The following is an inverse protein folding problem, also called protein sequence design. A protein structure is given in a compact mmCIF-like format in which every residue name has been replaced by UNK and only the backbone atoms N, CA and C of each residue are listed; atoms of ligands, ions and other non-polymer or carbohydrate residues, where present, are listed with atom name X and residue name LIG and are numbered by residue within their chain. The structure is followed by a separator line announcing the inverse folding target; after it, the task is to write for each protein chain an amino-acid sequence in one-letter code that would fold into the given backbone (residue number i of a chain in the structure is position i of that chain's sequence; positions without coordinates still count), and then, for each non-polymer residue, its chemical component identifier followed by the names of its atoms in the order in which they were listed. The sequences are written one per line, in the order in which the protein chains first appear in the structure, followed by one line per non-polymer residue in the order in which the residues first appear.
data_IF_991519120556
#
_entry.id   IF_991519120556
#
_cell.length_a   1.000
_cell.length_b   1.000
_cell.length_c   1.000
_cell.angle_alpha   90.00
_cell.angle_beta   90.00
_cell.angle_gamma   90.00
#
_symmetry.space_group_name_H-M   'P 1'
#
loop_
_entity.id
_entity.type
_entity.pdbx_description
1 polymer ?
#
# COMPACT_ATOMS: atom_id res chain seq x y z
N UNK A 1 12.90 -6.20 4.30
CA UNK A 1 11.70 -5.43 4.91
C UNK A 1 11.94 -4.59 6.01
N UNK A 2 11.72 -3.04 5.24
CA UNK A 2 12.33 -2.00 6.38
C UNK A 2 11.53 -2.29 7.88
N UNK A 3 12.51 -2.13 8.92
CA UNK A 3 11.72 -1.91 10.56
C UNK A 3 11.38 -1.00 10.51
N UNK A 4 10.44 -1.31 12.04
CA UNK A 4 9.67 -0.61 12.26
C UNK A 4 10.09 0.68 13.13
N UNK A 5 11.21 0.75 13.43
CA UNK A 5 12.33 1.28 14.31
C UNK A 5 12.51 2.31 13.10
N UNK A 6 12.81 2.36 11.58
CA UNK A 6 13.48 2.80 10.50
C UNK A 6 11.81 3.43 10.02
N UNK A 7 10.90 2.99 10.19
CA UNK A 7 9.23 3.86 9.90
C UNK A 7 9.05 4.59 11.17
N UNK A 8 9.40 4.53 12.49
CA UNK A 8 9.31 5.29 13.22
C UNK A 8 10.02 6.69 13.42
N UNK A 9 11.44 6.06 13.23
CA UNK A 9 12.26 7.43 12.87
C UNK A 9 11.83 8.13 11.32
N UNK A 10 11.41 7.39 10.34
CA UNK A 10 11.00 8.29 9.13
C UNK A 10 9.75 9.39 9.90
N UNK A 11 8.63 8.60 10.18
CA UNK A 11 7.29 9.41 10.99
C UNK A 11 8.38 10.85 11.90
N UNK A 12 8.92 10.55 12.14
CA UNK A 12 9.09 11.55 13.71
C UNK A 12 10.16 12.28 13.11
N UNK A 13 10.77 12.33 12.12
CA UNK A 13 11.47 13.50 11.49
C UNK A 13 10.48 14.27 9.97
N UNK A 14 9.32 13.80 10.31
CA UNK A 14 8.39 14.08 9.24
C UNK A 14 6.94 14.69 10.09
N UNK A 15 6.96 15.63 11.31
CA UNK A 15 6.21 15.81 12.02
C UNK A 15 4.73 14.89 12.48
N UNK A 16 5.16 13.64 12.61
CA UNK A 16 4.84 12.39 12.99
C UNK A 16 3.68 11.71 11.44
N UNK A 17 3.95 12.27 10.50
CA UNK A 17 3.69 11.74 9.43
C UNK A 17 3.87 10.71 8.79
N UNK A 18 2.96 9.46 8.17
CA UNK A 18 3.27 8.30 7.69
C UNK A 18 3.89 8.11 6.16
N UNK A 19 5.13 7.39 6.31
CA UNK A 19 5.86 7.66 5.19
C UNK A 19 5.33 6.38 4.17
N UNK A 20 5.16 7.24 2.88
CA UNK A 20 4.69 5.84 1.60
C UNK A 20 5.72 5.11 1.63
N UNK A 21 5.69 3.69 1.18
CA UNK A 21 6.38 2.84 1.34
C UNK A 21 6.94 2.50 -0.09
N UNK A 22 7.84 1.85 -0.39
CA UNK A 22 7.95 1.30 -1.66
C UNK A 22 7.56 0.15 -1.52
N UNK A 23 7.19 -0.71 -2.62
CA UNK A 23 6.63 -2.14 -2.85
C UNK A 23 7.75 -3.00 -2.21
N UNK A 24 9.32 -2.62 -2.80
CA UNK A 24 10.41 -3.67 -1.87
C UNK A 24 10.55 -3.28 -0.35
N UNK A 25 10.63 -2.27 -0.49
CA UNK A 25 10.55 -1.76 1.32
C UNK A 25 9.49 -2.94 1.85
N UNK A 26 8.37 -2.88 1.59
CA UNK A 26 7.16 -3.53 2.84
C UNK A 26 7.07 -4.99 2.83
N UNK A 27 7.08 -5.30 1.38
CA UNK A 27 7.46 -6.91 0.79
C UNK A 27 8.93 -7.82 0.75
N UNK A 28 9.63 -7.41 0.44
CA UNK A 28 11.06 -8.25 0.71
C UNK A 28 11.13 -8.48 1.97
N UNK A 29 11.21 -9.46 1.79
CA UNK A 29 11.49 -10.17 3.56
C UNK A 29 10.76 -10.12 4.20
N UNK A 30 9.21 -9.85 3.79
CA UNK A 30 8.44 -9.57 5.07
C UNK A 30 7.39 -11.28 4.82
N UNK A 31 7.46 -11.56 6.10
CA UNK A 31 6.56 -13.13 6.30
C UNK A 31 5.43 -13.24 6.79
N UNK A 32 4.89 -12.23 6.98
CA UNK A 32 3.95 -11.40 8.26
C UNK A 32 2.54 -11.41 7.27
N UNK A 33 1.99 -12.45 6.95
CA UNK A 33 1.14 -12.48 6.14
C UNK A 33 -0.01 -11.39 7.15
N UNK A 34 -0.69 -11.14 7.87
CA UNK A 34 -1.47 -10.08 8.55
C UNK A 34 -1.05 -9.34 8.90
N UNK A 35 0.29 -8.40 8.04
CA UNK A 35 0.55 -7.00 7.94
C UNK A 35 -0.02 -6.45 7.21
N UNK A 36 -1.00 -7.11 6.15
CA UNK A 36 -2.09 -6.55 5.61
C UNK A 36 -3.48 -6.77 5.35
N UNK A 37 -4.80 -6.54 5.37
CA UNK A 37 -5.53 -7.19 5.30
C UNK A 37 -5.68 -8.42 6.38
N UNK A 38 -5.52 -8.22 7.75
CA UNK A 38 -5.47 -9.51 8.42
C UNK A 38 -6.96 -9.67 9.03
N UNK A 39 -7.42 -9.30 8.82
CA UNK A 39 -9.28 -9.41 8.34
C UNK A 39 -9.57 -10.47 7.32
N UNK A 40 -8.72 -10.61 6.32
CA UNK A 40 -9.21 -11.49 5.15
C UNK A 40 -8.01 -12.75 5.22
N UNK A 41 -6.87 -12.97 5.86
CA UNK A 41 -5.79 -13.62 5.71
C UNK A 41 -6.70 -15.37 6.73
N UNK A 42 -6.44 -16.01 5.84
CA UNK A 42 -7.34 -17.49 5.93
C UNK A 42 -8.47 -17.37 5.40
N UNK A 43 -9.02 -16.52 4.74
CA UNK A 43 -10.41 -16.33 4.30
C UNK A 43 -10.87 -16.08 2.84
N UNK A 44 -9.74 -16.64 2.20
CA UNK A 44 -9.79 -15.77 0.53
C UNK A 44 -8.54 -14.91 -0.10
N UNK A 45 -8.42 -14.44 0.91
CA UNK A 45 -6.79 -13.07 0.52
C UNK A 45 -5.87 -14.24 0.34
N UNK A 46 -5.25 -13.99 -0.81
CA UNK A 46 -3.94 -14.87 -1.27
C UNK A 46 -2.84 -14.74 -0.38
N UNK A 47 -1.87 -15.46 -0.55
CA UNK A 47 -0.33 -15.31 0.22
C UNK A 47 0.03 -13.58 -0.17
N UNK A 48 0.56 -13.15 0.89
CA UNK A 48 1.64 -11.76 0.92
C UNK A 48 2.55 -11.90 -0.65
N UNK A 49 3.08 -13.26 -0.93
CA UNK A 49 4.14 -13.12 -2.23
C UNK A 49 3.43 -12.96 -3.53
N UNK A 50 1.76 -13.41 -3.61
CA UNK A 50 1.02 -13.40 -4.49
C UNK A 50 0.35 -11.77 -4.49
N UNK A 51 0.32 -10.96 -3.77
CA UNK A 51 -0.35 -9.80 -3.82
C UNK A 51 1.08 -8.79 -4.40
N UNK A 52 2.19 -9.20 -3.64
CA UNK A 52 3.27 -8.59 -4.11
C UNK A 52 3.81 -8.92 -5.37
N UNK A 53 3.80 -10.25 -6.14
CA UNK A 53 4.21 -10.22 -7.59
C UNK A 53 2.86 -9.45 -8.31
N UNK A 54 1.96 -9.37 -8.02
CA UNK A 54 1.07 -8.63 -8.64
C UNK A 54 0.94 -7.81 -8.55
N UNK A 55 0.99 -6.70 -7.46
CA UNK A 55 1.21 -5.11 -7.71
C UNK A 55 2.50 -4.71 -8.12
N UNK A 56 3.33 -5.44 -8.43
CA UNK A 56 5.04 -4.86 -8.82
C UNK A 56 4.75 -5.32 -10.59
N UNK A 57 4.20 -6.80 -10.92
CA UNK A 57 3.43 -6.08 -12.37
C UNK A 57 2.88 -5.69 -13.05
N UNK A 58 2.00 -4.77 -12.00
CA UNK A 58 1.16 -3.18 -12.41
C UNK A 58 2.15 -2.00 -12.30
N UNK A 59 3.38 -2.17 -11.32
CA UNK A 59 4.15 -1.16 -11.26
C UNK A 59 4.75 -0.96 -12.31
N UNK A 60 5.02 -2.26 -13.65
CA UNK A 60 5.75 -1.84 -14.26
C UNK A 60 4.76 -1.03 -15.51
N UNK A 61 3.64 -1.25 -15.71
CA UNK A 61 2.85 -0.53 -16.60
C UNK A 61 3.39 0.99 -17.08
N UNK A 62 3.36 1.08 -18.32
CA UNK A 62 3.62 2.59 -18.33
C UNK A 62 2.91 3.44 -18.21
N UNK A 63 1.25 3.42 -17.77
CA UNK A 63 0.58 3.99 -17.51
C UNK A 63 0.43 4.53 -15.91
N UNK A 64 1.45 3.42 -15.08
CA UNK A 64 1.42 3.26 -13.75
C UNK A 64 3.24 4.15 -13.60
N UNK A 65 2.82 5.54 -12.51
CA UNK A 65 4.39 6.15 -12.38
C UNK A 65 4.65 5.39 -11.07
N UNK A 66 4.30 4.86 -10.06
CA UNK A 66 4.52 4.34 -8.87
C UNK A 66 3.57 3.93 -8.37
N UNK A 67 4.00 2.61 -7.62
CA UNK A 67 2.94 2.01 -6.30
C UNK A 67 3.84 1.90 -5.02
N UNK A 68 2.65 2.50 -3.69
CA UNK A 68 3.40 2.87 -2.52
C UNK A 68 2.26 2.15 -1.74
N UNK A 69 2.89 1.39 -0.64
CA UNK A 69 2.03 1.24 0.93
C UNK A 69 2.05 1.81 1.59
N UNK A 70 0.77 2.16 2.16
CA UNK A 70 -0.07 2.93 2.67
C UNK A 70 0.10 2.41 4.30
N UNK A 71 0.80 2.59 5.27
CA UNK A 71 0.60 2.60 6.35
C UNK A 71 -0.42 2.64 7.47
N UNK A 72 -0.50 1.57 8.21
CA UNK A 72 -1.97 1.59 9.07
C UNK A 72 -1.76 2.27 10.40
N UNK A 73 -2.02 3.27 11.16
CA UNK A 73 -1.95 4.00 11.95
C UNK A 73 -1.27 3.11 13.45
N UNK A 74 -1.71 1.80 13.53
CA UNK A 74 -1.19 1.07 14.72
C UNK A 74 0.22 0.70 14.64
N UNK A 75 0.30 0.91 13.58
CA UNK A 75 2.04 0.95 13.03
C UNK A 75 2.67 1.66 14.18
N UNK A 76 2.36 2.76 14.62
CA UNK A 76 3.06 3.83 15.31
C UNK A 76 2.78 3.81 16.86
N UNK A 77 1.86 2.28 17.38
CA UNK A 77 1.55 2.33 18.48
C UNK A 77 2.44 2.00 19.39
N UNK A 78 3.57 2.01 20.40
CA UNK A 78 3.94 0.94 21.15
C UNK A 78 4.37 -0.23 21.13
N UNK A 79 2.99 -0.71 21.21
CA UNK A 79 2.44 -2.06 21.31
C UNK A 79 2.54 -2.87 20.31
N UNK A 80 2.67 -2.32 18.74
CA UNK A 80 2.84 -2.93 17.86
C UNK A 80 4.40 -3.17 17.62
N UNK A 81 4.84 -4.29 17.03
CA UNK A 81 6.31 -4.58 16.52
C UNK A 81 6.80 -4.55 14.95
N UNK A 82 5.51 -4.52 14.38
CA UNK A 82 5.38 -4.73 12.92
C UNK A 82 4.81 -3.41 12.29
N UNK A 83 5.12 -3.64 10.73
CA UNK A 83 4.78 -2.85 10.06
C UNK A 83 3.59 -2.78 9.44
N UNK A 84 2.13 -2.41 9.52
CA UNK A 84 1.00 -2.75 9.19
C UNK A 84 0.53 -1.69 8.02
N UNK A 85 0.32 -2.39 7.07
CA UNK A 85 -0.57 -1.34 6.02
C UNK A 85 -1.90 -1.61 6.65
N UNK A 86 -2.41 0.02 5.84
CA UNK A 86 -4.03 -0.22 5.37
C UNK A 86 -4.39 -0.17 4.23
N UNK A 87 -3.42 -0.16 3.22
CA UNK A 87 -3.81 0.25 2.19
C UNK A 87 -2.80 0.14 1.00
N UNK A 88 -2.99 0.49 -0.73
CA UNK A 88 -1.82 0.22 -1.45
C UNK A 88 -2.15 1.45 -2.56
N UNK A 89 -1.43 2.43 -2.71
CA UNK A 89 -1.91 3.69 -3.39
C UNK A 89 -1.13 3.33 -4.75
N UNK A 90 -1.63 3.26 -6.09
CA UNK A 90 -1.41 3.52 -7.42
C UNK A 90 -1.15 4.83 -7.94
N UNK A 91 -0.12 5.42 -7.96
CA UNK A 91 -0.46 6.75 -9.01
C UNK A 91 -0.10 6.24 -10.76
N UNK A 92 -1.94 6.68 -11.41
CA UNK A 92 -1.88 6.03 -13.02
C UNK A 92 -2.72 7.22 -13.74
N UNK A 93 -2.79 6.42 -14.64
CA UNK A 93 -3.63 7.62 -15.65
C UNK A 93 -4.81 6.53 -15.98
N UNK A 94 -5.05 5.33 -15.42
CA UNK A 94 -5.77 4.39 -16.05
C UNK A 94 -6.86 4.70 -14.73
N UNK A 95 -8.59 4.23 -14.99
CA UNK A 95 -9.72 4.09 -13.70
C UNK A 95 -9.13 2.74 -13.09
N UNK A 96 -10.10 3.18 -12.28
CA UNK A 96 -10.52 2.41 -10.59
C UNK A 96 -10.56 1.07 -11.63
N UNK A 97 -11.71 0.85 -12.20
CA UNK A 97 -12.62 -0.56 -13.05
C UNK A 97 -10.97 -1.27 -13.76
N UNK A 98 -10.27 -0.32 -14.49
CA UNK A 98 -9.23 -0.97 -15.18
C UNK A 98 -8.21 -1.43 -14.16
N UNK A 99 -7.90 -0.33 -13.01
CA UNK A 99 -7.24 -0.93 -11.79
C UNK A 99 -7.33 -2.47 -11.28
N UNK A 100 -8.63 -2.59 -10.82
CA UNK A 100 -9.65 -3.66 -10.62
C UNK A 100 -9.61 -5.02 -11.52
N UNK A 101 -9.85 -4.75 -12.47
CA UNK A 101 -10.08 -5.83 -13.92
C UNK A 101 -8.13 -6.46 -14.00
N UNK A 102 -7.47 -5.82 -13.86
CA UNK A 102 -5.76 -5.96 -14.23
C UNK A 102 -5.43 -6.88 -13.15
N UNK A 103 -5.52 -6.03 -11.97
CA UNK A 103 -5.46 -7.28 -10.58
C UNK A 103 -6.34 -7.89 -10.26
N UNK A 104 -7.33 -8.17 -10.64
CA UNK A 104 -8.09 -9.45 -10.57
C UNK A 104 -8.34 -8.97 -9.13
N UNK A 105 -9.54 -7.83 -8.55
CA UNK A 105 -9.81 -7.44 -7.54
C UNK A 105 -10.80 -8.85 -6.41
N UNK A 106 -11.16 -9.53 -7.14
CA UNK A 106 -11.97 -10.67 -6.85
C UNK A 106 -11.06 -11.22 -6.77
N UNK A 107 -9.98 -11.86 -7.25
CA UNK A 107 -8.93 -12.80 -6.85
C UNK A 107 -7.68 -12.02 -5.87
N UNK A 108 -8.28 -10.94 -5.81
CA UNK A 108 -6.79 -10.47 -4.70
C UNK A 108 -7.62 -10.05 -3.49
N UNK A 109 -8.91 -10.26 -3.60
CA UNK A 109 -9.86 -10.01 -2.33
C UNK A 109 -10.25 -8.28 -1.31
N UNK A 110 -9.65 -7.66 -2.05
CA UNK A 110 -9.84 -5.81 -1.85
C UNK A 110 -11.19 -5.22 -2.53
N UNK A 111 -11.58 -4.39 -1.80
CA UNK A 111 -12.83 -3.89 -2.02
C UNK A 111 -13.12 -3.23 -3.16
N UNK A 112 -12.07 -3.22 -4.38
CA UNK A 112 -12.09 -2.20 -5.60
C UNK A 112 -11.28 -1.12 -5.40
N UNK A 113 -11.06 -0.32 -6.29
CA UNK A 113 -10.31 1.00 -5.91
C UNK A 113 -11.06 2.17 -5.98
N UNK A 114 -10.71 2.79 -5.36
CA UNK A 114 -11.11 4.39 -5.34
C UNK A 114 -10.18 5.30 -5.44
N UNK A 115 -10.29 6.53 -5.44
CA UNK A 115 -9.64 8.14 -6.01
C UNK A 115 -9.27 8.78 -5.09
N UNK A 116 -7.67 8.59 -4.49
CA UNK A 116 -7.35 9.18 -3.18
C UNK A 116 -6.38 8.59 -2.14
N UNK A 117 -6.12 8.57 -1.06
CA UNK A 117 -5.18 8.08 -0.42
C UNK A 117 -6.46 7.37 1.22
N UNK A 118 -5.81 6.66 1.72
CA UNK A 118 -6.56 5.77 3.02
C UNK A 118 -6.77 6.87 3.99
N UNK A 119 -6.18 7.93 4.44
CA UNK A 119 -6.23 8.89 4.75
C UNK A 119 -6.16 10.60 4.40
N UNK A 120 -6.44 11.27 5.10
CA UNK A 120 -6.04 12.59 3.99
C UNK A 120 -4.66 12.94 3.81
N UNK A 121 -4.02 13.55 2.24
CA UNK A 121 -2.87 13.11 2.27
C UNK A 121 -1.94 14.21 2.60
N UNK A 122 -2.39 14.81 3.88
CA UNK A 122 -1.37 15.85 4.94
C UNK A 122 -0.70 14.84 6.04
N UNK A 123 -1.37 13.34 6.37
CA UNK A 123 -1.34 12.71 7.03
C UNK A 123 -0.27 11.70 6.42
N UNK A 124 0.51 11.82 4.85
CA UNK A 124 1.26 11.41 4.56
C UNK A 124 2.47 12.24 4.35
N UNK A 125 3.82 11.38 4.66
CA UNK A 125 5.39 12.10 4.21
C UNK A 125 6.04 10.94 2.85
N UNK A 126 7.13 11.73 2.31
CA UNK A 126 7.55 10.96 0.91
C UNK A 126 6.37 10.49 -0.25
N UNK A 127 5.73 11.26 0.09
CA UNK A 127 4.76 11.23 -1.68
C UNK A 127 5.66 11.42 -2.72
N UNK A 128 5.50 10.67 -3.63
CA UNK A 128 6.16 10.52 -4.75
C UNK A 128 5.20 11.51 -5.37
N UNK A 129 5.84 12.28 -6.53
CA UNK A 129 5.52 13.29 -7.49
C UNK A 129 4.08 12.44 -8.41
N UNK A 130 3.11 13.20 -8.63
CA UNK A 130 2.08 13.00 -9.63
C UNK A 130 2.39 13.97 -10.26
N UNK A 131 2.31 13.02 -11.78
CA UNK A 131 3.07 13.43 -12.95
C UNK A 131 1.16 14.03 -13.13
N UNK A 132 1.81 15.15 -14.23
CA UNK A 132 0.27 16.05 -15.26
C UNK A 132 -0.34 14.60 -15.97
N UNK A 133 -1.57 14.80 -15.46
CA UNK A 133 -2.57 13.55 -15.86
C UNK A 133 -2.88 12.47 -15.04
N UNK A 134 -2.01 12.24 -14.31
CA UNK A 134 -2.04 10.80 -13.46
C UNK A 134 -3.13 11.48 -12.18
N UNK A 135 -3.28 10.26 -11.57
CA UNK A 135 -4.28 10.53 -10.04
C UNK A 135 -3.42 9.24 -9.04
N UNK A 136 -4.11 9.25 -8.07
CA UNK A 136 -4.06 8.32 -6.71
C UNK A 136 -5.03 7.60 -6.88
N UNK A 137 -4.78 5.87 -7.11
CA UNK A 137 -6.04 5.34 -6.62
C UNK A 137 -5.48 4.76 -5.28
N UNK A 138 -6.40 3.83 -4.55
CA UNK A 138 -6.12 3.38 -3.42
C UNK A 138 -6.50 2.46 -2.81
N UNK A 139 -6.17 0.80 -3.03
CA UNK A 139 -6.58 -0.59 -2.71
C UNK A 139 -6.63 -0.75 -1.35
N UNK A 140 -8.13 -1.69 -0.99
CA UNK A 140 -8.38 -1.62 0.71
C UNK A 140 -8.76 -2.86 0.47
N UNK A 141 -8.40 -3.44 1.90
CA UNK A 141 -9.19 -4.63 2.39
C UNK A 141 -10.07 -4.57 3.54
N UNK A 142 -11.34 -4.34 3.63
CA UNK A 142 -11.79 -4.09 4.95
C UNK A 142 -12.74 -5.62 5.00
#
# INVERSE_FOLDING_TARGET
MITHDEVRARSAAADDTYPLLTLDEFFDGNAQEDSIAPNQWGFGRPPLAEIARRLRELERDDAVAWVRVQLHEETFEDSVEDVLAEGVAVCTTLDERVVDERLDAEELQYDGAFEGFVYDEQAFTQVPAVPEGYRVLSLVWD
#
